data_IF_140583017618
#
_entry.id   IF_140583017618
#
_cell.length_a   1.000
_cell.length_b   1.000
_cell.length_c   1.000
_cell.angle_alpha   90.00
_cell.angle_beta   90.00
_cell.angle_gamma   90.00
#
_symmetry.space_group_name_H-M   'P 1'
#
loop_
_entity.id
_entity.type
_entity.pdbx_description
1 polymer ?
#
# COMPACT_ATOMS: atom_id res chain seq x y z
N UNK A 1 -3.55 -32.27 -26.49
CA UNK A 1 -4.75 -31.56 -25.96
C UNK A 1 -4.21 -30.95 -25.21
N UNK A 2 -3.85 -29.53 -25.14
CA UNK A 2 -3.57 -28.89 -23.85
C UNK A 2 -4.71 -27.56 -24.08
N UNK A 3 -5.61 -27.58 -22.88
CA UNK A 3 -7.43 -27.32 -22.89
C UNK A 3 -6.78 -25.61 -22.77
N UNK A 4 -7.20 -24.94 -23.75
CA UNK A 4 -7.38 -23.50 -23.65
C UNK A 4 -7.93 -22.85 -22.53
N UNK A 5 -7.83 -22.99 -21.65
CA UNK A 5 -8.28 -22.22 -20.55
C UNK A 5 -7.43 -20.68 -20.44
N UNK A 6 -7.81 -19.40 -20.85
CA UNK A 6 -7.68 -18.17 -20.95
C UNK A 6 -7.08 -18.54 -19.33
N UNK A 7 -5.75 -18.29 -18.62
CA UNK A 7 -5.50 -17.70 -17.51
C UNK A 7 -6.18 -16.69 -16.63
N UNK A 8 -6.81 -16.97 -15.24
CA UNK A 8 -7.91 -16.40 -14.54
C UNK A 8 -7.21 -14.83 -14.51
N UNK A 9 -6.07 -14.83 -15.03
CA UNK A 9 -5.73 -13.20 -14.72
C UNK A 9 -6.50 -12.04 -15.65
N UNK A 10 -7.19 -12.82 -16.67
CA UNK A 10 -7.83 -11.65 -17.98
C UNK A 10 -8.58 -11.15 -17.41
N UNK A 11 -9.49 -11.83 -16.16
CA UNK A 11 -11.18 -11.23 -15.67
C UNK A 11 -10.63 -10.65 -14.51
N UNK A 12 -9.48 -9.72 -13.61
CA UNK A 12 -9.65 -8.98 -12.82
C UNK A 12 -8.43 -7.58 -12.97
N UNK A 13 -8.35 -7.85 -14.20
CA UNK A 13 -7.86 -6.19 -14.60
C UNK A 13 -8.62 -5.65 -14.39
N UNK A 14 -9.65 -5.36 -15.08
CA UNK A 14 -10.51 -4.32 -15.36
C UNK A 14 -11.00 -4.08 -13.97
N UNK A 15 -11.35 -4.53 -12.84
CA UNK A 15 -11.87 -4.16 -11.66
C UNK A 15 -10.64 -3.75 -10.69
N UNK A 16 -9.14 -4.17 -11.06
CA UNK A 16 -8.61 -3.93 -9.85
C UNK A 16 -7.78 -2.36 -10.74
N UNK A 17 -7.95 -2.04 -12.50
CA UNK A 17 -7.89 -0.74 -12.85
C UNK A 17 -8.80 -0.03 -12.49
N UNK A 18 -10.49 -0.40 -12.26
CA UNK A 18 -11.32 0.79 -11.40
C UNK A 18 -10.73 1.14 -10.29
N UNK A 19 -10.51 0.06 -9.69
CA UNK A 19 -10.57 0.26 -7.93
C UNK A 19 -8.57 1.84 -8.13
N UNK A 20 -8.26 1.03 -8.99
CA UNK A 20 -7.14 2.00 -9.01
C UNK A 20 -7.49 3.75 -9.40
N UNK A 21 -8.61 3.55 -10.77
CA UNK A 21 -9.24 4.88 -11.11
C UNK A 21 -10.43 5.40 -9.79
N UNK A 22 -10.84 5.04 -9.10
CA UNK A 22 -11.20 5.21 -7.63
C UNK A 22 -10.42 5.73 -6.81
N UNK A 23 -9.26 5.01 -6.65
CA UNK A 23 -8.63 5.66 -5.46
C UNK A 23 -7.47 7.24 -5.80
N UNK A 24 -7.21 6.90 -7.16
CA UNK A 24 -6.88 8.40 -7.64
C UNK A 24 -7.49 9.52 -7.29
N UNK A 25 -8.61 9.21 -7.70
CA UNK A 25 -10.17 10.45 -7.40
C UNK A 25 -10.09 10.71 -5.78
N UNK A 26 -9.53 9.82 -5.14
CA UNK A 26 -9.79 9.66 -3.89
C UNK A 26 -8.39 10.84 -3.00
N UNK A 27 -7.77 10.34 -3.95
CA UNK A 27 -6.03 11.38 -3.29
C UNK A 27 -6.13 12.82 -3.62
N UNK A 28 -6.71 12.66 -5.35
CA UNK A 28 -7.26 14.10 -5.60
C UNK A 28 -8.01 14.77 -4.91
N UNK A 29 -9.66 14.25 -4.25
CA UNK A 29 -10.36 14.79 -3.43
C UNK A 29 -9.13 15.46 -1.75
N UNK A 30 -8.00 14.56 -1.29
CA UNK A 30 -7.76 14.79 -0.53
C UNK A 30 -6.63 16.15 -0.94
N UNK A 31 -5.96 15.79 -2.03
CA UNK A 31 -5.24 17.21 -2.52
C UNK A 31 -5.54 18.52 -2.24
N UNK A 32 -7.14 18.34 -2.66
CA UNK A 32 -8.17 19.56 -2.24
C UNK A 32 -8.13 19.93 -1.07
N UNK A 33 -8.72 19.02 0.13
CA UNK A 33 -8.81 19.24 1.44
C UNK A 33 -7.68 19.26 2.30
N UNK A 34 -6.28 19.25 2.09
CA UNK A 34 -4.96 19.14 2.78
C UNK A 34 -4.96 21.12 3.04
N UNK A 35 -4.54 20.94 3.88
CA UNK A 35 -4.75 22.53 4.53
C UNK A 35 -3.06 22.97 4.84
N UNK A 36 -2.53 22.14 4.99
CA UNK A 36 -1.09 22.16 5.12
C UNK A 36 -0.16 22.62 3.79
N UNK A 37 -0.73 22.45 2.75
CA UNK A 37 0.09 22.63 1.33
C UNK A 37 -0.67 23.59 0.40
N UNK A 38 0.13 24.91 0.13
CA UNK A 38 -0.29 25.59 -0.79
C UNK A 38 -0.73 25.06 -1.71
N UNK A 39 -1.29 26.22 -2.74
CA UNK A 39 -1.92 26.00 -3.87
C UNK A 39 -0.83 25.74 -5.58
N UNK A 40 0.09 26.52 -5.39
CA UNK A 40 1.29 25.63 -6.74
C UNK A 40 1.81 24.35 -6.16
N UNK A 41 2.15 24.12 -5.02
CA UNK A 41 2.49 22.69 -4.79
C UNK A 41 1.59 21.31 -4.90
N UNK A 42 0.30 21.84 -4.88
CA UNK A 42 -0.89 21.21 -4.68
C UNK A 42 -0.87 21.07 -6.56
N UNK A 43 -1.02 22.54 -7.35
CA UNK A 43 -0.57 21.84 -8.97
C UNK A 43 0.49 20.88 -9.35
N UNK A 44 1.32 21.12 -8.75
CA UNK A 44 2.26 19.70 -8.98
C UNK A 44 2.33 18.87 -8.80
N UNK A 45 1.64 18.47 -7.59
CA UNK A 45 1.07 17.13 -6.94
C UNK A 45 0.00 16.65 -7.96
N UNK A 46 -0.80 17.46 -8.06
CA UNK A 46 -2.26 17.22 -9.07
C UNK A 46 -1.25 16.50 -10.44
N UNK A 47 -0.57 17.36 -11.19
CA UNK A 47 0.33 16.67 -12.51
C UNK A 47 0.70 15.72 -12.05
N UNK A 48 1.78 15.01 -10.71
CA UNK A 48 2.08 14.28 -10.55
C UNK A 48 1.86 13.00 -10.49
N UNK A 49 0.41 13.09 -10.12
CA UNK A 49 -0.90 11.97 -9.51
C UNK A 49 -1.27 11.23 -11.01
N UNK A 50 -1.81 12.78 -11.98
CA UNK A 50 -2.29 12.27 -13.20
C UNK A 50 -1.27 11.43 -13.79
N UNK A 51 0.02 11.39 -13.66
CA UNK A 51 0.67 11.03 -14.78
C UNK A 51 1.40 9.62 -14.10
N UNK A 52 0.61 8.86 -12.87
CA UNK A 52 1.67 7.85 -12.24
C UNK A 52 1.07 7.33 -13.45
N UNK A 53 2.06 6.32 -13.92
CA UNK A 53 1.72 5.03 -14.74
C UNK A 53 1.33 3.54 -13.96
N UNK A 54 0.79 2.97 -14.50
CA UNK A 54 0.25 1.10 -13.70
C UNK A 54 0.71 0.59 -14.67
N UNK A 55 0.81 -0.76 -13.78
CA UNK A 55 1.17 -1.73 -14.89
C UNK A 55 -0.09 -2.94 -13.94
N UNK A 56 -0.42 -3.70 -14.41
CA UNK A 56 -1.66 -4.93 -13.40
C UNK A 56 -1.26 -5.69 -13.86
N UNK A 57 -1.24 -6.72 -13.22
CA UNK A 57 -0.86 -8.12 -13.64
C UNK A 57 0.54 -8.77 -14.37
N UNK A 58 0.40 -8.15 -15.75
CA UNK A 58 1.93 -8.86 -16.24
C UNK A 58 2.12 -7.09 -17.47
N UNK A 59 3.26 -6.95 -17.61
CA UNK A 59 4.00 -6.47 -18.66
C UNK A 59 3.15 -6.23 -19.90
N UNK A 60 2.33 -5.39 -20.48
CA UNK A 60 1.59 -5.38 -21.99
C UNK A 60 2.41 -5.83 -23.32
N UNK A 61 3.89 -5.30 -22.79
CA UNK A 61 4.72 -5.92 -24.08
C UNK A 61 6.00 -6.33 -23.73
N UNK A 62 6.65 -7.01 -23.96
CA UNK A 62 8.34 -7.89 -23.54
C UNK A 62 7.57 -9.55 -22.61
N UNK A 63 6.75 -9.76 -23.64
CA UNK A 63 6.31 -10.80 -22.08
C UNK A 63 5.05 -11.85 -23.30
N UNK A 64 5.67 -11.73 -24.70
CA UNK A 64 5.36 -12.79 -26.10
C UNK A 64 6.05 -14.28 -25.60
N UNK A 65 5.47 -15.32 -26.63
CA UNK A 65 6.85 -15.97 -26.51
C UNK A 65 8.08 -15.99 -27.00
N UNK A 66 8.29 -14.82 -28.27
CA UNK A 66 9.41 -14.33 -29.11
C UNK A 66 9.64 -13.53 -28.54
N UNK A 67 9.06 -12.63 -27.15
CA UNK A 67 10.07 -11.81 -26.42
C UNK A 67 11.11 -12.23 -25.22
N UNK A 68 10.42 -13.53 -24.69
CA UNK A 68 10.69 -14.92 -23.82
C UNK A 68 11.90 -15.44 -24.08
N UNK A 69 11.50 -16.23 -25.68
CA UNK A 69 12.71 -16.72 -26.32
C UNK A 69 13.86 -15.83 -26.78
N UNK A 70 13.66 -14.69 -26.99
CA UNK A 70 14.88 -13.61 -27.18
C UNK A 70 15.69 -13.02 -26.17
N UNK A 71 14.59 -13.20 -25.22
CA UNK A 71 15.40 -12.64 -23.61
C UNK A 71 16.11 -14.05 -23.19
N UNK A 72 15.37 -15.05 -23.33
CA UNK A 72 16.25 -16.23 -22.83
C UNK A 72 17.76 -17.20 -23.60
N UNK A 73 17.50 -16.93 -24.80
CA UNK A 73 18.53 -17.34 -25.83
C UNK A 73 19.72 -16.54 -24.96
N UNK A 74 20.50 -15.99 -24.01
CA UNK A 74 21.54 -15.76 -23.12
C UNK A 74 21.66 -16.28 -22.24
N UNK A 75 20.28 -17.46 -21.60
CA UNK A 75 20.93 -18.31 -20.72
C UNK A 75 20.86 -19.64 -20.85
N UNK A 76 22.00 -19.73 -21.13
CA UNK A 76 22.21 -21.01 -21.32
C UNK A 76 22.52 -22.29 -20.46
N UNK A 77 21.60 -22.22 -20.02
CA UNK A 77 21.80 -23.12 -18.45
C UNK A 77 22.43 -24.51 -18.86
N UNK A 78 23.18 -25.22 -17.93
CA UNK A 78 23.47 -26.69 -18.19
C UNK A 78 22.86 -27.04 -16.85
N UNK A 79 22.58 -28.28 -17.29
CA UNK A 79 21.36 -29.49 -16.28
C UNK A 79 22.13 -29.90 -14.35
N UNK A 80 23.63 -29.88 -15.03
CA UNK A 80 24.53 -30.47 -13.92
C UNK A 80 25.47 -29.11 -13.26
N UNK A 81 25.58 -27.52 -14.03
CA UNK A 81 25.90 -26.69 -13.13
C UNK A 81 25.28 -25.72 -12.69
N UNK A 82 24.42 -26.39 -11.51
CA UNK A 82 23.80 -24.97 -10.25
C UNK A 82 23.61 -24.10 -10.10
N UNK A 83 25.28 -24.15 -9.55
CA UNK A 83 26.39 -22.72 -8.91
C UNK A 83 26.45 -21.81 -10.36
N UNK A 84 26.69 -22.64 -11.49
CA UNK A 84 27.09 -21.53 -12.34
C UNK A 84 25.53 -20.66 -13.31
N UNK A 85 24.93 -21.85 -13.43
CA UNK A 85 23.38 -21.27 -13.26
C UNK A 85 22.90 -20.09 -12.62
N UNK A 86 23.37 -20.37 -11.48
CA UNK A 86 22.50 -19.45 -10.35
C UNK A 86 23.84 -18.42 -10.62
N UNK A 87 24.54 -18.00 -11.24
CA UNK A 87 25.66 -16.81 -11.42
C UNK A 87 24.83 -15.83 -12.36
N UNK A 88 24.54 -16.97 -13.21
CA UNK A 88 23.76 -16.47 -14.56
C UNK A 88 22.52 -15.71 -14.58
N UNK A 89 21.37 -16.36 -13.66
CA UNK A 89 20.48 -15.93 -13.04
C UNK A 89 20.30 -14.71 -12.25
N UNK A 90 21.04 -14.84 -11.45
CA UNK A 90 21.36 -13.32 -10.62
C UNK A 90 21.94 -12.37 -11.05
N UNK A 91 21.91 -12.32 -12.35
CA UNK A 91 22.24 -11.04 -13.00
C UNK A 91 21.02 -10.26 -13.72
N UNK A 92 19.49 -10.87 -13.48
CA UNK A 92 18.77 -9.98 -14.26
C UNK A 92 17.15 -10.37 -13.76
N UNK A 93 16.54 -10.58 -11.78
CA UNK A 93 15.45 -10.69 -12.01
C UNK A 93 14.98 -10.64 -10.28
N UNK A 94 13.45 -9.87 -10.21
CA UNK A 94 12.75 -9.87 -9.10
C UNK A 94 11.57 -8.89 -9.36
N UNK A 95 10.24 -10.17 -9.92
CA UNK A 95 9.01 -9.17 -9.89
C UNK A 95 8.26 -10.73 -9.58
N UNK A 96 6.95 -10.54 -8.92
CA UNK A 96 5.45 -11.42 -8.75
C UNK A 96 5.08 -10.78 -7.15
N UNK A 97 4.36 -10.05 -7.65
CA UNK A 97 2.62 -10.47 -6.19
C UNK A 97 1.61 -9.55 -6.34
N UNK A 98 0.45 -9.93 -7.09
CA UNK A 98 -0.69 -9.36 -7.01
C UNK A 98 -1.83 -10.39 -7.07
N UNK A 99 -2.11 -11.37 -7.22
CA UNK A 99 -2.84 -12.32 -8.39
C UNK A 99 -3.59 -12.98 -6.96
N UNK A 100 -3.62 -13.04 -5.73
CA UNK A 100 -4.03 -13.57 -4.84
C UNK A 100 -5.01 -13.05 -3.86
N UNK A 101 -5.25 -11.62 -3.74
CA UNK A 101 -5.55 -10.97 -3.14
C UNK A 101 -7.15 -10.23 -3.98
N UNK A 102 -8.01 -10.11 -4.65
CA UNK A 102 -8.72 -10.09 -5.34
C UNK A 102 -9.64 -11.23 -5.44
N UNK A 103 -11.17 -11.27 -4.67
CA UNK A 103 -12.32 -12.00 -4.85
C UNK A 103 -13.27 -11.50 -5.53
N UNK A 104 -13.74 -12.17 -6.50
CA UNK A 104 -14.62 -12.39 -7.61
C UNK A 104 -16.15 -11.46 -7.64
N UNK A 105 -16.23 -10.88 -6.34
CA UNK A 105 -17.79 -10.51 -6.22
C UNK A 105 -18.21 -8.66 -5.40
N UNK A 106 -19.50 -8.34 -6.36
CA UNK A 106 -19.53 -7.35 -5.25
C UNK A 106 -19.91 -7.12 -3.83
N UNK A 107 -20.65 -8.73 -2.99
CA UNK A 107 -20.52 -9.02 -2.09
C UNK A 107 -19.24 -8.46 -1.33
N UNK A 108 -17.93 -8.39 -1.61
CA UNK A 108 -16.87 -8.68 -1.27
C UNK A 108 -16.02 -7.25 -1.28
N UNK A 109 -16.92 -6.41 -1.79
CA UNK A 109 -15.83 -4.61 -1.56
C UNK A 109 -15.24 -4.61 -0.30
N UNK A 110 -16.18 -4.31 0.47
CA UNK A 110 -15.23 -4.38 1.68
C UNK A 110 -13.94 -4.70 2.19
N UNK A 111 -14.09 -6.21 1.63
CA UNK A 111 -12.92 -7.12 1.82
C UNK A 111 -11.82 -6.98 0.72
N UNK A 112 -12.11 -6.43 -0.53
CA UNK A 112 -10.98 -6.07 -1.56
C UNK A 112 -10.73 -4.74 -1.58
N UNK A 113 -11.28 -3.69 -0.81
CA UNK A 113 -11.14 -2.55 -0.13
C UNK A 113 -9.97 -2.38 0.52
N UNK A 114 -10.13 -2.97 1.68
CA UNK A 114 -9.54 -3.55 3.12
C UNK A 114 -8.24 -4.01 2.40
N UNK A 115 -8.32 -4.92 1.86
CA UNK A 115 -6.74 -5.61 0.97
C UNK A 115 -6.19 -4.68 -0.11
N UNK A 116 -6.48 -5.38 -1.14
CA UNK A 116 -6.13 -4.51 -2.43
C UNK A 116 -6.21 -3.27 -2.95
N UNK A 117 -7.30 -2.82 -1.77
CA UNK A 117 -7.24 -1.16 -2.53
C UNK A 117 -6.30 -0.21 -1.30
N UNK A 118 -6.10 -1.29 -0.27
CA UNK A 118 -4.89 -0.36 0.48
C UNK A 118 -3.70 -0.51 0.15
N UNK A 119 -3.18 -2.15 -0.87
CA UNK A 119 -2.00 -1.72 -0.73
C UNK A 119 -2.16 -0.62 -2.47
N UNK A 120 -2.90 -0.64 -3.20
CA UNK A 120 -2.98 0.09 -4.20
C UNK A 120 -3.01 1.57 -4.13
N UNK A 121 -3.43 2.39 -3.11
CA UNK A 121 -2.95 3.56 -2.39
C UNK A 121 -1.69 3.57 -1.73
N UNK A 122 -1.47 2.45 -0.95
CA UNK A 122 0.52 2.20 -0.74
C UNK A 122 0.88 2.68 -1.74
N UNK A 123 1.07 2.27 -2.56
CA UNK A 123 1.86 2.28 -3.67
C UNK A 123 1.91 3.50 -4.30
N UNK A 124 0.40 4.02 -4.30
CA UNK A 124 0.12 5.93 -5.09
C UNK A 124 0.73 6.74 -4.11
N UNK A 125 0.72 6.37 -2.76
CA UNK A 125 1.24 6.88 -1.68
C UNK A 125 3.21 7.47 -1.14
N UNK A 126 3.46 6.64 -1.91
CA UNK A 126 5.18 6.06 -2.24
C UNK A 126 5.21 7.28 -2.75
N UNK A 127 4.73 7.64 -4.29
CA UNK A 127 5.27 9.01 -4.93
C UNK A 127 4.94 10.37 -4.39
N UNK A 128 4.48 10.09 -3.01
CA UNK A 128 4.52 11.57 -2.12
C UNK A 128 5.37 11.15 -0.74
N UNK A 129 5.68 9.88 -0.68
CA UNK A 129 6.51 9.68 0.62
C UNK A 129 7.90 10.41 0.82
N UNK A 130 8.38 10.23 2.27
CA UNK A 130 10.08 11.19 2.08
C UNK A 130 10.95 11.06 0.87
N UNK A 131 10.63 9.52 0.13
CA UNK A 131 11.73 10.17 -0.73
C UNK A 131 10.80 9.73 -2.88
N UNK A 132 9.80 9.92 -2.21
CA UNK A 132 8.78 9.73 -3.64
C UNK A 132 8.36 11.02 -3.85
N UNK A 133 8.33 12.21 -2.66
CA UNK A 133 8.31 13.26 -2.94
C UNK A 133 9.37 14.14 -3.58
N UNK A 134 10.69 13.67 -3.54
CA UNK A 134 12.01 14.53 -3.79
C UNK A 134 11.86 14.16 -6.08
N UNK A 135 11.21 13.18 -5.93
CA UNK A 135 10.94 13.04 -8.08
C UNK A 135 9.61 14.12 -8.35
N UNK A 136 10.08 15.02 -9.15
CA UNK A 136 8.87 15.13 -10.20
C UNK A 136 8.36 14.05 -10.76
N UNK A 137 7.22 14.70 -11.76
CA UNK A 137 6.38 14.03 -12.36
C UNK A 137 6.99 13.29 -13.72
N UNK A 138 8.09 13.49 -14.26
CA UNK A 138 8.78 12.65 -14.88
C UNK A 138 9.88 11.52 -14.39
N UNK A 139 9.88 11.67 -13.01
CA UNK A 139 11.04 10.69 -12.39
C UNK A 139 11.88 11.13 -12.23
N UNK A 140 12.35 12.94 -12.14
CA UNK A 140 13.75 13.54 -12.32
C UNK A 140 13.93 14.23 -10.68
N UNK A 141 14.75 13.36 -10.00
CA UNK A 141 15.11 14.14 -8.84
C UNK A 141 15.33 15.52 -8.82
N UNK A 142 14.40 16.27 -8.52
CA UNK A 142 13.88 17.79 -8.66
C UNK A 142 12.84 18.38 -7.84
N UNK A 143 13.32 19.55 -6.88
CA UNK A 143 12.47 20.17 -6.14
C UNK A 143 11.52 20.88 -6.53
N UNK A 144 10.17 20.06 -6.23
CA UNK A 144 8.82 20.92 -6.85
C UNK A 144 7.75 21.81 -6.10
N UNK A 145 8.46 21.88 -4.60
CA UNK A 145 7.85 21.98 -3.34
C UNK A 145 7.95 23.83 -3.19
N UNK A 146 6.90 24.16 -2.73
CA UNK A 146 7.23 25.65 -2.10
C UNK A 146 8.38 25.42 -0.68
N UNK A 147 8.86 26.17 -0.10
CA UNK A 147 9.51 26.29 1.10
C UNK A 147 8.54 25.66 2.04
N UNK A 148 7.98 26.34 2.50
CA UNK A 148 6.63 26.20 3.62
C UNK A 148 6.20 24.99 3.52
N UNK A 149 5.64 24.93 2.21
CA UNK A 149 4.86 23.21 1.90
C UNK A 149 5.75 22.23 2.69
N UNK A 150 7.48 21.64 2.16
CA UNK A 150 7.70 20.83 2.04
C UNK A 150 8.37 21.13 3.98
N UNK A 151 8.04 22.36 4.75
CA UNK A 151 8.08 22.19 6.15
C UNK A 151 7.34 21.77 6.52
N UNK A 152 5.89 22.00 6.40
CA UNK A 152 4.48 21.17 6.72
C UNK A 152 4.78 19.75 6.54
N UNK A 153 4.98 19.59 5.30
CA UNK A 153 5.21 18.14 5.16
C UNK A 153 6.41 17.45 6.30
N UNK A 154 7.67 17.90 6.57
CA UNK A 154 8.31 17.64 7.68
C UNK A 154 7.87 17.23 9.02
N UNK A 155 7.33 18.25 8.77
CA UNK A 155 6.34 18.41 10.29
C UNK A 155 5.48 17.04 10.57
N UNK A 156 4.54 17.05 9.64
CA UNK A 156 3.75 15.95 9.65
C UNK A 156 3.95 14.70 9.84
N UNK A 157 5.28 14.23 8.92
CA UNK A 157 5.92 12.83 8.97
C UNK A 157 6.31 12.16 9.83
N UNK A 158 7.64 13.91 10.95
CA UNK A 158 7.93 13.58 12.24
C UNK A 158 6.82 13.49 13.51
N UNK A 159 5.49 13.43 12.75
CA UNK A 159 4.22 13.03 13.71
C UNK A 159 4.26 11.51 13.96
N UNK A 160 4.30 10.65 12.57
CA UNK A 160 4.50 9.40 11.97
C UNK A 160 5.97 8.53 12.95
N UNK A 161 6.99 9.52 12.54
CA UNK A 161 8.36 9.09 13.26
C UNK A 161 8.10 9.03 14.47
N UNK A 162 7.42 9.64 15.30
CA UNK A 162 7.40 9.85 16.78
C UNK A 162 6.46 8.39 17.56
N UNK A 163 5.29 8.63 16.40
CA UNK A 163 4.40 7.55 17.03
C UNK A 163 4.97 6.10 16.66
N UNK A 164 5.55 5.70 16.03
CA UNK A 164 6.37 4.56 15.57
C UNK A 164 7.60 4.29 15.97
N UNK A 165 7.93 5.55 16.84
CA UNK A 165 9.24 5.01 17.28
C UNK A 165 8.73 4.93 18.92
N UNK A 166 7.92 5.55 18.98
CA UNK A 166 6.99 4.70 20.67
C UNK A 166 6.71 3.05 21.02
N UNK A 167 6.63 2.42 19.72
CA UNK A 167 6.48 1.24 20.07
C UNK A 167 7.34 0.28 19.90
N UNK A 168 7.38 -0.48 21.29
CA UNK A 168 7.95 -1.63 21.78
C UNK A 168 7.51 -2.99 21.46
N UNK A 169 8.52 -3.42 20.68
CA UNK A 169 8.41 -4.91 20.84
C UNK A 169 9.11 -5.83 21.94
N UNK A 170 8.08 -6.68 22.64
CA UNK A 170 8.52 -7.41 23.94
C UNK A 170 8.85 -8.55 23.46
N UNK A 171 9.13 -9.02 21.98
CA UNK A 171 9.77 -10.28 21.52
C UNK A 171 11.14 -10.56 21.23
N UNK A 172 11.56 -8.89 20.60
CA UNK A 172 12.95 -8.26 20.77
C UNK A 172 13.35 -8.04 21.35
N UNK A 173 12.41 -7.00 22.87
CA UNK A 173 13.51 -6.25 23.20
C UNK A 173 13.77 -4.86 22.88
N UNK A 174 12.80 -4.32 21.18
CA UNK A 174 13.38 -3.63 20.78
C UNK A 174 12.21 -2.08 20.50
N UNK A 175 12.69 -1.23 20.13
CA UNK A 175 11.49 -0.02 19.91
C UNK A 175 11.70 -0.62 18.06
N UNK A 176 10.50 0.72 17.59
CA UNK A 176 10.41 0.45 16.06
C UNK A 176 11.40 1.60 15.70
N UNK A 177 12.18 1.64 14.63
CA UNK A 177 13.38 2.66 14.05
C UNK A 177 11.61 3.13 13.22
N UNK A 178 11.57 4.63 13.93
CA UNK A 178 10.44 5.13 13.07
C UNK A 178 10.98 6.10 12.38
N UNK A 179 12.19 6.53 11.91
CA UNK A 179 12.75 7.02 11.24
C UNK A 179 13.25 6.18 9.62
N UNK A 180 13.47 4.82 9.90
CA UNK A 180 14.20 4.08 8.79
C UNK A 180 12.64 3.26 8.61
N UNK A 181 11.56 3.27 9.15
CA UNK A 181 10.26 2.59 9.04
C UNK A 181 9.18 3.93 7.86
N UNK A 182 9.83 5.45 8.00
CA UNK A 182 9.17 6.44 7.75
C UNK A 182 8.38 6.50 6.76
N UNK A 183 8.91 6.38 5.79
CA UNK A 183 8.22 5.78 3.99
C UNK A 183 7.24 4.95 4.20
N UNK A 184 7.45 3.91 4.22
CA UNK A 184 6.36 2.90 4.45
C UNK A 184 5.15 3.72 6.04
N UNK A 185 5.43 3.61 6.78
CA UNK A 185 4.67 4.08 7.28
C UNK A 185 3.45 4.74 7.46
N UNK A 186 4.13 6.12 6.27
CA UNK A 186 3.48 6.87 5.76
C UNK A 186 2.45 6.82 4.91
N UNK A 187 3.38 5.76 3.23
CA UNK A 187 2.10 5.03 2.45
C UNK A 187 0.98 3.95 3.14
N UNK A 188 1.24 3.54 4.64
CA UNK A 188 0.24 2.44 5.18
C UNK A 188 -0.80 3.46 5.26
N UNK A 189 -0.70 4.74 6.34
CA UNK A 189 -1.89 5.71 6.53
C UNK A 189 -2.32 6.32 5.56
N UNK A 190 -1.70 6.33 4.80
CA UNK A 190 -2.10 7.20 2.95
C UNK A 190 -2.99 6.03 2.55
N UNK A 191 -2.83 5.09 2.17
CA UNK A 191 -3.26 4.01 1.30
C UNK A 191 -4.00 3.55 2.28
N UNK A 192 -4.46 3.30 3.56
CA UNK A 192 -5.78 2.83 4.44
C UNK A 192 -6.55 3.67 4.58
N UNK A 193 -5.88 5.45 4.69
CA UNK A 193 -7.32 6.13 4.10
C UNK A 193 -7.86 6.35 3.11
N UNK A 194 -7.10 6.67 1.90
CA UNK A 194 -7.74 6.42 0.58
C UNK A 194 -8.47 5.68 0.55
N UNK A 195 -8.29 4.51 0.72
CA UNK A 195 -8.96 2.85 0.10
C UNK A 195 -10.55 3.00 1.29
N UNK A 196 -10.47 3.38 2.67
CA UNK A 196 -11.55 3.48 2.86
C UNK A 196 -12.42 4.43 2.24
N UNK A 197 -11.82 5.46 2.32
CA UNK A 197 -12.86 6.86 1.66
C UNK A 197 -13.24 6.52 -0.09
N UNK A 198 -12.46 5.58 -0.78
CA UNK A 198 -13.10 5.17 -2.23
C UNK A 198 -14.06 4.38 -1.99
N UNK A 199 -13.77 3.59 -1.07
CA UNK A 199 -14.82 2.44 -0.59
C UNK A 199 -16.46 2.85 -0.02
N UNK A 200 -16.28 3.68 0.91
CA UNK A 200 -17.44 4.53 1.03
C UNK A 200 -18.07 5.55 -0.56
N UNK A 201 -17.32 5.99 -0.73
CA UNK A 201 -18.02 6.84 -1.83
C UNK A 201 -18.87 5.53 -2.86
N UNK A 202 -18.01 4.48 -2.90
CA UNK A 202 -18.92 3.51 -4.31
C UNK A 202 -19.57 3.14 -3.59
N UNK A 203 -19.68 2.60 -2.44
CA UNK A 203 -20.76 2.04 -1.29
C UNK A 203 -21.96 3.27 -1.73
N UNK A 204 -21.89 4.63 -1.07
CA UNK A 204 -23.13 5.55 -1.21
C UNK A 204 -23.49 5.25 -2.86
N UNK A 205 -22.82 5.03 -3.92
CA UNK A 205 -23.44 5.19 -5.51
C UNK A 205 -24.04 3.65 -5.80
N UNK A 206 -23.39 2.75 -5.08
CA UNK A 206 -23.57 1.49 -5.94
C UNK A 206 -24.55 0.47 -4.66
N UNK A 207 -24.97 1.07 -3.30
CA UNK A 207 -25.61 0.29 -2.19
C UNK A 207 -24.62 -0.14 -1.62
N UNK A 208 -24.63 -0.41 0.07
CA UNK A 208 -23.89 -1.39 1.11
C UNK A 208 -23.89 -2.86 0.44
N UNK A 209 -22.78 -3.66 0.41
CA UNK A 209 -23.11 -5.11 0.19
C UNK A 209 -23.68 -5.65 1.08
N UNK A 210 -24.20 -6.84 0.73
CA UNK A 210 -25.18 -8.01 2.21
C UNK A 210 -23.95 -8.15 3.00
N UNK A 211 -24.32 -8.09 3.90
CA UNK A 211 -23.55 -8.93 5.13
C UNK A 211 -23.13 -10.31 5.31
N UNK A 212 -21.74 -10.89 5.43
CA UNK A 212 -21.41 -12.18 5.25
C UNK A 212 -22.37 -12.88 6.39
N UNK A 213 -22.91 -14.18 5.85
CA UNK A 213 -23.72 -15.18 6.45
C UNK A 213 -22.40 -15.66 7.19
N UNK A 214 -22.62 -15.77 9.19
CA UNK A 214 -22.46 -16.29 10.02
C UNK A 214 -20.87 -15.33 10.54
N UNK A 215 -21.33 -13.90 10.14
CA UNK A 215 -20.24 -12.72 10.74
C UNK A 215 -21.34 -11.71 10.98
N UNK A 216 -20.95 -11.32 12.93
CA UNK A 216 -21.86 -10.53 13.66
C UNK A 216 -20.87 -9.39 13.36
N UNK A 217 -20.51 -8.89 11.88
CA UNK A 217 -19.91 -7.70 11.22
C UNK A 217 -20.10 -6.99 10.42
N UNK A 218 -20.44 -5.20 10.77
CA UNK A 218 -21.05 -4.39 9.52
C UNK A 218 -19.55 -4.53 8.48
N UNK A 219 -20.14 -3.72 7.30
CA UNK A 219 -19.03 -3.82 6.75
C UNK A 219 -17.68 -2.80 6.40
N UNK A 220 -17.95 -1.97 7.06
CA UNK A 220 -16.75 -1.01 7.73
C UNK A 220 -15.91 -1.98 8.47
N UNK A 221 -16.44 -2.74 9.69
CA UNK A 221 -15.96 -3.40 10.41
C UNK A 221 -15.03 -4.30 9.62
N UNK A 222 -15.52 -5.11 8.41
CA UNK A 222 -15.22 -6.15 7.77
C UNK A 222 -13.85 -5.29 7.01
N UNK A 223 -14.26 -4.29 6.57
CA UNK A 223 -13.25 -3.42 5.87
C UNK A 223 -11.89 -3.58 6.25
N UNK A 224 -11.96 -3.16 7.70
CA UNK A 224 -10.89 -2.96 8.60
C UNK A 224 -10.14 -4.32 9.24
N UNK A 225 -11.22 -5.46 9.91
CA UNK A 225 -10.57 -7.01 9.69
C UNK A 225 -10.06 -7.31 8.22
N UNK A 226 -10.47 -6.94 7.19
CA UNK A 226 -9.82 -7.68 5.98
C UNK A 226 -8.23 -6.74 5.63
N UNK A 227 -8.20 -5.83 6.32
CA UNK A 227 -6.80 -4.60 6.12
C UNK A 227 -5.63 -6.09 7.18
N UNK A 228 -6.53 -5.82 8.50
CA UNK A 228 -5.67 -6.32 9.80
C UNK A 228 -5.20 -7.82 9.24
N UNK A 229 -6.00 -8.31 8.32
CA UNK A 229 -5.85 -9.87 8.06
C UNK A 229 -4.32 -9.99 7.44
N UNK A 230 -4.06 -9.09 6.24
CA UNK A 230 -2.92 -8.85 5.57
C UNK A 230 -1.72 -9.05 6.28
N UNK A 231 -1.62 -8.47 7.40
CA UNK A 231 -0.45 -8.22 8.03
C UNK A 231 -0.81 -9.43 9.37
N UNK A 232 -0.95 -10.36 8.99
CA UNK A 232 -0.74 -11.60 9.94
C UNK A 232 0.19 -12.46 9.63
N UNK A 233 0.53 -12.07 10.76
CA UNK A 233 2.62 -12.95 10.77
C UNK A 233 2.63 -13.53 11.52
N UNK A 234 3.86 -14.54 11.80
CA UNK A 234 4.92 -14.89 12.86
C UNK A 234 6.43 -15.55 12.07
N UNK A 235 6.75 -14.97 13.02
CA UNK A 235 8.09 -14.94 12.64
C UNK A 235 8.91 -15.48 13.93
N UNK A 236 10.52 -15.99 14.07
CA UNK A 236 11.03 -16.55 15.70
C UNK A 236 11.54 -15.48 15.61
N UNK A 237 12.29 -15.48 16.75
CA UNK A 237 12.73 -14.30 17.46
C UNK A 237 14.03 -13.50 16.97
N UNK A 238 14.67 -14.40 16.15
CA UNK A 238 15.92 -14.06 15.61
C UNK A 238 15.54 -13.46 14.25
N UNK A 239 14.71 -13.90 13.27
CA UNK A 239 14.13 -13.26 12.27
C UNK A 239 13.22 -11.80 12.45
N UNK A 240 12.73 -11.96 13.70
CA UNK A 240 12.00 -10.40 13.93
C UNK A 240 13.02 -9.55 14.28
N UNK A 241 14.18 -10.24 15.30
CA UNK A 241 14.68 -9.08 15.45
C UNK A 241 15.88 -8.64 14.21
N UNK A 242 15.92 -9.30 13.52
CA UNK A 242 16.42 -8.87 12.24
C UNK A 242 15.93 -8.12 10.95
N UNK A 243 14.82 -8.22 11.18
CA UNK A 243 13.93 -7.35 10.68
C UNK A 243 13.72 -5.99 10.78
N UNK A 244 13.52 -6.30 12.30
CA UNK A 244 13.20 -4.70 13.36
C UNK A 244 14.38 -4.07 12.90
N UNK A 245 16.24 -4.47 12.74
CA UNK A 245 17.20 -4.02 12.13
C UNK A 245 17.22 -3.47 11.09
N UNK A 246 17.11 -3.63 10.03
CA UNK A 246 17.27 -4.04 8.81
C UNK A 246 16.67 -4.20 7.61
N UNK A 247 14.96 -4.04 7.66
CA UNK A 247 14.16 -3.50 7.17
C UNK A 247 13.43 -2.41 7.21
N UNK A 248 12.90 -1.65 6.14
CA UNK A 248 12.23 -0.71 6.24
C UNK A 248 10.76 -0.80 6.36
N UNK A 249 10.22 -1.51 6.55
CA UNK A 249 9.02 -1.78 6.73
C UNK A 249 8.88 -2.20 8.47
N UNK A 250 7.97 -1.78 9.17
CA UNK A 250 8.05 -2.30 10.53
C UNK A 250 6.84 -3.61 10.20
N UNK A 251 7.23 -4.74 11.54
CA UNK A 251 6.55 -5.63 11.68
C UNK A 251 4.92 -5.77 11.27
N UNK A 252 3.46 -6.64 11.01
CA UNK A 252 2.49 -6.33 10.69
C UNK A 252 2.23 -5.90 11.72
N UNK A 253 2.23 -6.19 13.21
CA UNK A 253 1.76 -5.96 14.01
C UNK A 253 1.79 -3.99 14.29
N UNK A 254 2.62 -3.59 14.35
CA UNK A 254 3.16 -2.17 14.04
C UNK A 254 1.99 -1.51 12.92
N UNK A 255 2.52 -2.24 11.97
CA UNK A 255 1.31 -1.96 10.39
C UNK A 255 0.02 -1.61 10.92
N UNK A 256 -0.62 -2.49 11.32
CA UNK A 256 -2.07 -2.39 11.53
C UNK A 256 -2.49 -2.03 13.21
N UNK A 257 -1.06 -1.62 13.75
CA UNK A 257 -1.40 -0.57 15.72
C UNK A 257 -1.72 1.00 14.98
N UNK A 258 0.01 1.42 13.77
CA UNK A 258 -0.04 2.48 13.99
C UNK A 258 -0.98 3.13 13.01
N UNK A 259 -1.31 2.36 12.00
CA UNK A 259 -2.63 3.13 10.59
C UNK A 259 -3.99 2.99 11.67
N UNK A 260 -4.20 1.96 12.47
CA UNK A 260 -5.42 2.00 12.80
C UNK A 260 -6.03 2.90 13.82
N UNK A 261 -4.52 3.33 15.07
CA UNK A 261 -4.85 4.39 15.92
C UNK A 261 -5.17 5.93 14.89
N UNK A 262 -3.99 6.17 13.91
CA UNK A 262 -4.33 7.04 12.99
C UNK A 262 -5.61 7.40 12.04
N UNK A 263 -6.38 6.16 12.71
CA UNK A 263 -7.87 6.48 11.52
C UNK A 263 -9.54 7.00 12.62
N UNK A 264 -9.95 8.04 12.61
CA UNK A 264 -10.97 8.16 13.23
C UNK A 264 -12.33 7.03 12.81
N UNK A 265 -11.72 6.42 11.80
CA UNK A 265 -12.87 6.01 10.49
C UNK A 265 -12.92 4.40 11.58
N UNK A 266 -12.18 3.95 11.74
CA UNK A 266 -11.96 2.49 12.40
C UNK A 266 -12.52 2.77 13.98
N UNK A 267 -12.00 4.25 14.29
CA UNK A 267 -12.70 4.08 15.85
C UNK A 267 -13.95 4.16 15.73
N UNK A 268 -14.08 4.61 15.03
CA UNK A 268 -15.80 4.96 14.77
C UNK A 268 -16.68 3.80 14.56
N UNK A 269 -16.24 3.22 13.43
CA UNK A 269 -16.65 1.53 12.92
C UNK A 269 -16.34 0.44 14.47
N UNK A 270 -15.77 0.58 15.38
CA UNK A 270 -15.54 -0.41 16.31
C UNK A 270 -15.75 0.41 17.85
N UNK A 271 -16.52 1.28 17.67
CA UNK A 271 -17.38 2.51 19.08
C UNK A 271 -15.74 2.58 20.00
N UNK A 272 -14.90 2.98 19.52
CA UNK A 272 -13.63 2.91 20.24
C UNK A 272 -13.36 4.06 21.24
N UNK A 273 -13.56 3.62 22.58
CA UNK A 273 -13.46 5.55 23.76
C UNK A 273 -12.39 6.29 22.94
N UNK A 274 -12.53 7.24 23.22
CA UNK A 274 -11.25 8.71 23.44
C UNK A 274 -10.20 8.16 24.65
N UNK A 275 -8.87 7.92 24.22
CA UNK A 275 -8.01 7.56 25.11
C UNK A 275 -7.76 6.37 24.87
N UNK A 276 -8.46 5.25 24.44
CA UNK A 276 -8.28 3.69 24.30
C UNK A 276 -6.83 3.35 23.72
N UNK A 277 -5.91 2.17 23.39
CA UNK A 277 -4.65 1.89 22.87
C UNK A 277 -5.21 2.40 21.39
N UNK A 278 -6.52 2.03 21.41
CA UNK A 278 -6.72 1.95 19.35
C UNK A 278 -7.43 3.54 19.06
N UNK A 279 -7.85 4.50 20.17
CA UNK A 279 -8.28 5.78 19.82
C UNK A 279 -7.44 6.68 20.35
N UNK A 280 -6.19 6.82 20.50
CA UNK A 280 -5.71 8.02 21.16
C UNK A 280 -6.11 9.01 20.68
N UNK A 281 -6.16 10.61 21.86
CA UNK A 281 -6.42 11.70 21.25
C UNK A 281 -5.58 12.26 19.91
N UNK A 282 -4.35 12.31 19.94
CA UNK A 282 -3.38 12.67 19.17
C UNK A 282 -3.40 11.55 17.58
N UNK A 283 -3.71 11.87 16.83
CA UNK A 283 -3.89 11.04 15.69
C UNK A 283 -2.47 11.46 14.58
N UNK A 284 -2.04 11.35 13.93
CA UNK A 284 -1.28 11.73 12.65
C UNK A 284 -1.97 11.28 12.11
N UNK A 285 -1.31 12.71 10.83
CA UNK A 285 -2.18 12.35 9.15
C UNK A 285 -1.13 13.50 7.82
N UNK A 286 -0.35 12.56 7.43
CA UNK A 286 0.07 13.06 6.23
C UNK A 286 -0.47 13.34 4.79
N UNK A 287 -0.56 12.36 4.48
CA UNK A 287 -2.06 12.25 3.32
C UNK A 287 -2.95 12.10 3.72
#
# INVERSE_FOLDING_TARGET
MLSSRLPSSVFYVPQVNTMIDNLKVEFENQLHTINWMGKKTKAEAFKKLALMARQVGYPDKGFSEEDIDEESEHFKMKADKYYENRQILKSKYRIKALMELTEKTDKTRSLNYGRVGHIIGHEITHGFDDIGSQFDLNGNFRNWWQPQDMKNFRKACQCIVRQYSSFYDNTTELYVNGITTQGENVADNGGLKQSYRAYKKLTAQKGEPELLPGLRLTNDQLFFLAYAQLWCEKSTKETRRQEMLTLNHPPGEFRILGSLQNSPEFSAAYDCPIGSTMNPQQKCSVW
#
